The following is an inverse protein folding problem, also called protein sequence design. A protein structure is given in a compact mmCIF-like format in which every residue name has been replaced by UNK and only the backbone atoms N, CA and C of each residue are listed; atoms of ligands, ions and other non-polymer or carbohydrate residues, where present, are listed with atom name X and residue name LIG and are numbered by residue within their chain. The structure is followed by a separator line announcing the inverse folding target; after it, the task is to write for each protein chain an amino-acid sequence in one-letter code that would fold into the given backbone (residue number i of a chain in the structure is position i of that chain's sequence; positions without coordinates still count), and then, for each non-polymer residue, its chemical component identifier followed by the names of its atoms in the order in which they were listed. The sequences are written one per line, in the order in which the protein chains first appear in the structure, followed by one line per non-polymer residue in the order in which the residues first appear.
data_IF_326930200607
#
_entry.id   IF_326930200607
#
_cell.length_a   1.000
_cell.length_b   1.000
_cell.length_c   1.000
_cell.angle_alpha   90.00
_cell.angle_beta   90.00
_cell.angle_gamma   90.00
#
_symmetry.space_group_name_H-M   'P 1'
#
loop_
_entity.id
_entity.type
_entity.pdbx_description
1 polymer ?
#
# COMPACT_ATOMS: atom_id res chain seq x y z
N UNK A 1 24.50 26.87 -41.08
CA UNK A 1 23.43 26.02 -40.76
C UNK A 1 24.74 25.64 -39.75
N UNK A 2 25.53 24.64 -40.63
CA UNK A 2 26.47 23.36 -39.75
C UNK A 2 27.25 24.14 -38.17
N UNK A 3 27.85 25.70 -38.06
CA UNK A 3 28.41 26.29 -36.98
C UNK A 3 27.17 26.58 -35.82
N UNK A 4 25.99 26.42 -35.58
CA UNK A 4 24.82 26.88 -35.42
C UNK A 4 24.82 25.74 -34.54
N UNK A 5 24.98 24.28 -35.09
CA UNK A 5 24.41 23.23 -34.25
C UNK A 5 25.31 22.36 -33.52
N UNK A 6 26.92 22.88 -33.88
CA UNK A 6 27.99 22.08 -33.15
C UNK A 6 28.12 23.41 -31.99
N UNK A 7 27.54 24.43 -32.03
CA UNK A 7 27.41 25.19 -30.52
C UNK A 7 26.62 24.76 -29.29
N UNK A 8 25.57 24.71 -30.00
CA UNK A 8 23.93 24.49 -29.30
C UNK A 8 24.39 22.96 -28.31
N UNK A 9 24.92 22.12 -29.43
CA UNK A 9 25.61 20.35 -28.94
C UNK A 9 26.36 20.97 -27.68
N UNK A 10 27.77 21.58 -27.08
CA UNK A 10 28.60 22.38 -26.86
C UNK A 10 27.85 22.89 -25.63
N UNK A 11 27.10 23.64 -25.51
CA UNK A 11 26.29 24.30 -24.04
C UNK A 11 25.40 23.22 -23.51
N UNK A 12 24.76 22.29 -24.33
CA UNK A 12 23.68 21.20 -23.62
C UNK A 12 24.75 20.09 -23.00
N UNK A 13 26.15 19.79 -23.75
CA UNK A 13 27.09 19.37 -22.87
C UNK A 13 28.03 19.61 -21.64
N UNK A 14 27.82 21.20 -21.76
CA UNK A 14 28.10 21.49 -20.13
C UNK A 14 27.12 21.67 -19.35
N UNK A 15 26.02 22.00 -19.54
CA UNK A 15 24.87 21.86 -18.72
C UNK A 15 24.84 20.22 -17.85
N UNK A 16 24.73 19.67 -19.03
CA UNK A 16 24.77 18.04 -18.47
C UNK A 16 25.89 17.93 -17.74
N UNK A 17 27.04 17.90 -17.98
CA UNK A 17 28.27 17.62 -16.83
C UNK A 17 28.29 18.33 -15.63
N UNK A 18 27.37 19.70 -15.32
CA UNK A 18 27.32 20.79 -14.21
C UNK A 18 26.44 19.39 -13.27
N UNK A 19 25.52 19.18 -14.11
CA UNK A 19 24.69 18.41 -13.37
C UNK A 19 25.09 17.32 -12.27
N UNK A 20 25.68 16.31 -13.25
CA UNK A 20 26.21 15.27 -12.86
C UNK A 20 27.13 15.83 -11.32
N UNK A 21 27.75 16.85 -11.40
CA UNK A 21 28.64 16.97 -10.21
C UNK A 21 28.00 17.49 -9.14
N UNK A 22 26.79 18.10 -8.98
CA UNK A 22 25.35 18.19 -8.28
C UNK A 22 25.41 17.48 -7.56
N UNK A 23 25.14 15.90 -7.98
CA UNK A 23 24.62 14.78 -7.54
C UNK A 23 25.34 14.12 -6.67
N UNK A 24 26.50 14.63 -7.13
CA UNK A 24 27.75 13.53 -5.73
C UNK A 24 28.11 13.89 -4.48
N UNK A 25 27.47 15.49 -4.43
CA UNK A 25 27.94 15.91 -3.38
C UNK A 25 26.46 15.71 -1.88
N UNK A 26 25.56 15.63 -2.22
CA UNK A 26 24.58 14.58 -1.19
C UNK A 26 24.22 12.97 -0.78
N UNK A 27 25.67 12.97 -0.98
CA UNK A 27 25.58 11.20 -0.66
C UNK A 27 26.43 11.21 0.82
N UNK A 28 27.33 12.14 1.08
CA UNK A 28 28.08 12.04 2.31
C UNK A 28 27.61 12.26 3.82
N UNK A 29 26.12 12.87 3.71
CA UNK A 29 25.47 12.82 5.13
C UNK A 29 24.77 12.12 6.29
N UNK A 30 24.05 11.15 5.54
CA UNK A 30 23.61 10.36 6.13
C UNK A 30 24.08 8.72 7.34
N UNK A 31 25.53 8.91 7.25
CA UNK A 31 26.21 7.71 8.05
C UNK A 31 26.61 7.77 9.41
N UNK A 32 25.68 9.03 10.32
CA UNK A 32 25.93 9.19 11.86
C UNK A 32 24.64 9.22 12.51
N UNK A 33 23.75 8.24 13.03
CA UNK A 33 22.23 8.15 13.22
C UNK A 33 22.51 6.52 13.69
N UNK A 34 23.24 5.60 13.63
CA UNK A 34 23.29 4.87 14.67
C UNK A 34 24.19 4.66 15.52
N UNK A 35 23.93 5.18 16.89
CA UNK A 35 24.63 5.13 17.81
C UNK A 35 23.23 4.42 18.91
N UNK A 36 23.55 3.51 19.51
CA UNK A 36 23.34 2.93 20.40
C UNK A 36 22.57 3.34 21.27
N UNK A 37 20.98 2.68 21.50
CA UNK A 37 20.30 2.48 22.34
C UNK A 37 20.23 1.32 23.23
N UNK A 38 21.11 1.48 24.26
CA UNK A 38 21.35 -0.10 25.47
C UNK A 38 20.12 0.16 26.58
N UNK A 39 19.39 -0.81 26.23
CA UNK A 39 18.28 -1.08 27.01
C UNK A 39 18.28 -2.68 27.66
N UNK A 40 18.81 -2.60 28.88
CA UNK A 40 19.09 -3.10 30.31
C UNK A 40 18.14 -4.61 29.95
N UNK A 41 19.24 -6.04 30.03
CA UNK A 41 19.04 -7.01 30.60
C UNK A 41 18.36 -7.15 31.94
N UNK A 42 17.10 -7.44 32.46
CA UNK A 42 16.73 -8.48 33.45
C UNK A 42 16.09 -9.55 33.52
N UNK A 43 16.61 -10.51 33.86
CA UNK A 43 16.69 -11.77 34.25
C UNK A 43 14.68 -11.64 35.05
N UNK A 44 14.11 -12.71 34.13
CA UNK A 44 13.28 -13.28 35.26
C UNK A 44 13.66 -15.27 35.12
N UNK A 45 12.71 -15.45 37.22
CA UNK A 45 13.21 -16.41 37.27
C UNK A 45 11.73 -17.25 36.46
N UNK A 46 12.06 -18.37 36.09
CA UNK A 46 10.62 -19.40 36.07
C UNK A 46 10.65 -20.66 36.86
N UNK A 47 9.81 -20.19 38.11
CA UNK A 47 9.68 -21.67 38.87
C UNK A 47 9.81 -23.04 38.35
N UNK A 48 10.06 -24.12 39.42
CA UNK A 48 9.46 -25.38 38.58
C UNK A 48 8.34 -25.84 39.09
N UNK A 49 8.38 -27.24 38.02
CA UNK A 49 7.25 -28.05 38.55
C UNK A 49 5.78 -28.39 38.15
N UNK A 50 5.10 -28.66 37.33
CA UNK A 50 5.34 -30.77 37.63
C UNK A 50 4.53 -31.56 36.68
N UNK A 51 5.25 -32.73 36.89
CA UNK A 51 5.17 -33.72 36.07
C UNK A 51 3.42 -34.47 36.13
N UNK A 52 2.66 -34.57 34.91
CA UNK A 52 1.78 -35.76 35.02
C UNK A 52 2.02 -36.97 33.59
N UNK A 53 2.32 -37.96 34.26
CA UNK A 53 2.60 -39.20 33.65
C UNK A 53 1.14 -40.01 33.28
N UNK A 54 1.63 -40.58 31.64
CA UNK A 54 0.95 -42.04 31.47
C UNK A 54 -0.20 -41.97 30.63
N UNK A 55 -0.13 -41.95 29.06
CA UNK A 55 -0.23 -43.12 28.66
C UNK A 55 -1.90 -44.16 28.76
N UNK A 56 -2.41 -44.38 27.89
CA UNK A 56 -3.14 -45.31 27.80
C UNK A 56 -3.91 -45.02 26.18
N UNK A 57 -3.69 -46.61 25.75
CA UNK A 57 -3.55 -46.65 23.78
C UNK A 57 -5.18 -47.29 23.83
N UNK A 58 -5.33 -47.64 22.59
CA UNK A 58 -7.05 -47.87 21.71
C UNK A 58 -7.90 -47.23 22.02
N UNK A 59 -8.88 -46.95 21.24
CA UNK A 59 -9.57 -47.77 20.13
C UNK A 59 -9.24 -47.36 18.65
N UNK A 60 -9.13 -48.12 18.09
CA UNK A 60 -9.22 -47.65 16.49
C UNK A 60 -10.92 -47.78 16.06
N UNK A 61 -11.57 -47.28 15.60
CA UNK A 61 -12.67 -47.55 15.07
C UNK A 61 -13.20 -46.50 14.29
N UNK A 62 -13.24 -47.08 12.82
CA UNK A 62 -13.57 -46.20 11.54
C UNK A 62 -14.92 -45.90 11.57
N UNK A 63 -14.88 -44.30 11.10
CA UNK A 63 -16.01 -43.28 11.12
C UNK A 63 -15.49 -42.04 9.76
N UNK A 64 -15.94 -43.41 8.31
CA UNK A 64 -15.99 -41.97 7.09
C UNK A 64 -16.35 -40.34 7.82
N UNK A 65 -15.64 -39.96 7.85
CA UNK A 65 -15.70 -37.97 7.90
C UNK A 65 -15.31 -38.19 6.10
N UNK A 66 -16.28 -37.96 5.29
CA UNK A 66 -16.33 -36.89 4.37
C UNK A 66 -15.41 -36.03 4.65
N UNK A 67 -14.58 -35.28 3.99
CA UNK A 67 -14.04 -34.57 4.14
C UNK A 67 -14.44 -33.12 3.43
N UNK A 68 -15.24 -32.18 4.03
CA UNK A 68 -15.73 -31.32 4.04
C UNK A 68 -14.79 -30.55 3.63
N UNK A 69 -14.50 -29.97 2.35
CA UNK A 69 -13.74 -29.02 2.03
C UNK A 69 -13.71 -27.63 3.33
N UNK A 70 -12.76 -27.16 3.38
CA UNK A 70 -12.50 -25.63 3.83
C UNK A 70 -13.36 -24.76 3.52
N UNK A 71 -14.78 -24.48 4.12
CA UNK A 71 -16.16 -23.71 3.15
C UNK A 71 -15.03 -22.42 3.37
N UNK A 72 -14.95 -21.80 2.20
CA UNK A 72 -14.58 -20.14 2.18
C UNK A 72 -15.23 -19.69 3.09
N UNK A 73 -15.84 -18.99 3.90
CA UNK A 73 -16.24 -18.64 4.93
C UNK A 73 -15.94 -17.16 4.10
N UNK A 74 -16.69 -16.65 3.00
CA UNK A 74 -16.95 -15.00 2.78
C UNK A 74 -16.95 -14.30 3.76
N UNK A 75 -15.82 -13.27 3.89
CA UNK A 75 -15.53 -12.48 4.99
C UNK A 75 -17.21 -11.68 4.46
N UNK A 76 -17.93 -11.54 5.91
CA UNK A 76 -19.56 -11.28 5.72
C UNK A 76 -19.30 -9.37 5.80
N UNK A 77 -19.11 -9.39 4.73
CA UNK A 77 -18.17 -7.49 4.17
C UNK A 77 -20.17 -7.62 3.28
N UNK A 78 -20.50 -6.42 3.57
CA UNK A 78 -21.65 -6.13 2.28
C UNK A 78 -21.13 -5.39 1.34
N UNK A 79 -21.08 -6.40 0.24
CA UNK A 79 -20.19 -5.71 -0.90
C UNK A 79 -21.01 -4.56 -1.78
N UNK A 80 -22.10 -4.50 -1.11
CA UNK A 80 -23.35 -3.15 -1.74
C UNK A 80 -22.63 -1.91 -1.63
N UNK A 81 -21.88 -1.91 -0.50
CA UNK A 81 -21.19 -0.15 0.32
C UNK A 81 -20.25 0.23 -0.65
N UNK A 82 -19.40 -0.48 -1.17
CA UNK A 82 -18.12 -0.38 -2.25
C UNK A 82 -17.93 -1.34 -3.28
N UNK A 83 -17.66 -0.41 -4.13
CA UNK A 83 -18.43 -0.80 -5.58
C UNK A 83 -17.27 -0.30 -6.73
N UNK A 84 -16.20 -1.34 -7.14
CA UNK A 84 -15.45 -1.68 -8.22
C UNK A 84 -15.96 -1.09 -9.15
N UNK A 85 -15.14 0.27 -9.73
CA UNK A 85 -15.49 1.35 -10.69
C UNK A 85 -14.79 0.56 -12.11
N UNK A 86 -13.23 1.00 -12.08
CA UNK A 86 -11.99 0.38 -12.81
C UNK A 86 -10.61 0.32 -12.65
N UNK A 87 -9.59 -0.07 -13.19
CA UNK A 87 -8.70 -0.55 -12.64
C UNK A 87 -7.21 -0.22 -14.23
N UNK A 88 -6.22 0.59 -13.61
CA UNK A 88 -5.48 1.44 -14.58
C UNK A 88 -3.58 0.58 -13.76
N UNK A 89 -3.01 -0.13 -15.01
CA UNK A 89 -1.88 -0.04 -14.82
C UNK A 89 -0.69 0.48 -15.60
N UNK A 90 0.38 1.04 -14.75
CA UNK A 90 1.60 1.75 -15.63
C UNK A 90 2.63 0.74 -15.55
N UNK A 91 3.58 0.29 -16.57
CA UNK A 91 4.39 -0.47 -16.23
C UNK A 91 5.74 0.55 -16.53
N UNK A 92 6.75 0.41 -15.29
CA UNK A 92 8.19 0.87 -14.97
C UNK A 92 8.97 0.08 -15.95
N UNK A 93 9.45 1.09 -17.17
CA UNK A 93 9.86 0.91 -18.15
C UNK A 93 11.67 -0.07 -17.35
N UNK A 94 11.81 0.59 -15.81
CA UNK A 94 12.94 -0.04 -15.61
C UNK A 94 13.58 -1.64 -15.28
N UNK A 95 12.47 -1.61 -14.67
CA UNK A 95 12.44 -3.30 -13.74
C UNK A 95 11.31 -4.27 -14.07
N UNK A 96 10.23 -3.33 -15.33
CA UNK A 96 9.25 -4.46 -15.98
C UNK A 96 8.53 -5.06 -14.34
N UNK A 97 8.47 -3.95 -13.60
CA UNK A 97 7.23 -3.95 -12.46
C UNK A 97 6.23 -3.15 -13.20
N UNK A 98 5.09 -2.70 -12.17
CA UNK A 98 4.08 -1.91 -12.66
C UNK A 98 3.06 -1.05 -11.27
N UNK A 99 3.09 -0.03 -11.62
CA UNK A 99 2.15 0.44 -10.38
C UNK A 99 0.66 0.50 -10.90
N UNK A 100 -0.08 0.01 -10.13
CA UNK A 100 -1.90 -0.06 -10.98
C UNK A 100 -2.59 1.32 -9.69
N UNK A 101 -3.52 1.80 -10.54
CA UNK A 101 -4.43 2.32 -9.39
C UNK A 101 -6.28 1.75 -9.63
N UNK A 102 -6.56 1.29 -8.74
CA UNK A 102 -8.06 0.61 -8.88
C UNK A 102 -9.09 1.92 -8.31
N UNK A 103 -10.11 2.24 -8.80
CA UNK A 103 -11.04 3.01 -8.30
C UNK A 103 -12.42 2.37 -7.90
N UNK A 104 -13.00 2.96 -6.75
CA UNK A 104 -14.05 2.61 -6.41
C UNK A 104 -14.92 3.60 -6.11
N UNK A 105 -15.91 3.21 -6.07
CA UNK A 105 -17.37 3.91 -5.86
C UNK A 105 -17.52 3.27 -4.43
N UNK A 106 -17.87 4.41 -3.25
CA UNK A 106 -18.55 4.18 -2.18
C UNK A 106 -19.66 4.96 -1.40
N UNK A 107 -19.95 4.38 -1.00
CA UNK A 107 -21.57 5.30 0.24
C UNK A 107 -21.41 6.51 0.67
N UNK A 108 -22.18 6.67 0.90
CA UNK A 108 -22.00 8.75 1.13
C UNK A 108 -21.34 8.77 2.73
N UNK A 109 -22.15 7.26 3.24
CA UNK A 109 -22.06 7.15 4.73
C UNK A 109 -20.94 6.54 5.55
N UNK A 110 -20.20 6.12 4.47
CA UNK A 110 -19.28 5.13 4.84
C UNK A 110 -17.73 5.62 5.67
N UNK A 111 -18.24 4.84 6.95
CA UNK A 111 -16.74 5.03 7.99
C UNK A 111 -15.61 4.44 7.42
N UNK A 112 -14.61 5.05 8.78
CA UNK A 112 -12.93 4.80 8.55
C UNK A 112 -13.10 2.91 8.92
N UNK A 113 -13.88 2.78 10.25
CA UNK A 113 -13.79 1.10 10.37
C UNK A 113 -14.27 0.56 9.25
N UNK A 114 -15.07 0.96 8.44
CA UNK A 114 -15.57 -0.16 7.23
C UNK A 114 -14.47 -0.35 6.40
N UNK A 115 -13.87 0.81 5.91
CA UNK A 115 -12.99 1.01 5.24
C UNK A 115 -12.03 0.54 5.50
N UNK A 116 -11.50 0.33 6.82
CA UNK A 116 -9.93 -0.55 7.03
C UNK A 116 -10.68 -1.68 6.79
N UNK A 117 -11.41 -2.38 7.56
CA UNK A 117 -11.90 -3.76 7.16
C UNK A 117 -11.72 -3.94 5.88
N UNK A 118 -12.78 -3.95 4.84
CA UNK A 118 -12.72 -3.89 2.81
C UNK A 118 -11.14 -3.91 2.90
N UNK A 119 -10.00 -3.00 3.18
CA UNK A 119 -9.09 -2.94 3.04
C UNK A 119 -8.01 -4.10 2.90
N UNK A 120 -8.23 -4.30 4.56
CA UNK A 120 -7.63 -5.59 5.24
C UNK A 120 -7.88 -6.93 4.51
N UNK A 121 -9.48 -7.36 4.17
CA UNK A 121 -9.64 -7.82 3.70
C UNK A 121 -8.83 -8.36 2.45
N UNK A 122 -9.02 -7.08 1.48
CA UNK A 122 -8.51 -7.55 0.30
C UNK A 122 -7.40 -7.37 -0.18
N UNK A 123 -6.28 -6.20 0.56
CA UNK A 123 -4.82 -6.70 0.36
C UNK A 123 -4.31 -7.62 -0.22
N UNK A 124 -4.18 -8.96 0.41
CA UNK A 124 -4.00 -10.83 -0.46
C UNK A 124 -4.22 -10.58 -1.80
N UNK A 125 -5.30 -10.14 -2.18
CA UNK A 125 -5.44 -9.37 -3.83
C UNK A 125 -4.44 -8.75 -4.67
N UNK A 126 -4.10 -7.41 -4.00
CA UNK A 126 -2.96 -6.67 -4.24
C UNK A 126 -1.47 -7.52 -4.01
N UNK A 127 -1.29 -8.09 -3.88
CA UNK A 127 -0.36 -9.08 -3.67
C UNK A 127 1.56 -8.66 -4.41
N UNK A 128 1.08 -8.85 -6.16
CA UNK A 128 1.75 -8.69 -7.05
C UNK A 128 1.92 -6.83 -7.58
N UNK A 129 3.19 -6.25 -8.44
CA UNK A 129 3.09 -5.34 -8.84
C UNK A 129 3.96 -4.73 -7.73
N UNK A 130 4.81 -2.79 -8.01
CA UNK A 130 5.45 -2.44 -7.53
C UNK A 130 4.37 -1.51 -6.08
N UNK A 131 3.48 -0.54 -6.44
CA UNK A 131 2.87 0.32 -5.74
C UNK A 131 1.44 -0.31 -6.32
N UNK A 132 0.70 -0.68 -5.37
CA UNK A 132 -1.62 -0.56 -5.84
C UNK A 132 -1.70 0.47 -4.71
N UNK A 133 -2.61 1.17 -5.31
CA UNK A 133 -3.42 2.33 -4.92
C UNK A 133 -4.85 2.13 -5.25
N UNK A 134 -5.98 2.07 -3.85
CA UNK A 134 -7.00 1.59 -4.17
C UNK A 134 -7.17 3.30 -4.26
N UNK A 135 -8.62 3.69 -4.93
CA UNK A 135 -9.36 5.37 -4.42
C UNK A 135 -10.68 5.36 -3.99
N UNK A 136 -10.92 5.46 -3.07
CA UNK A 136 -12.60 6.06 -2.91
C UNK A 136 -13.36 7.01 -3.16
N UNK A 137 -14.12 6.53 -3.99
CA UNK A 137 -14.70 8.27 -4.37
C UNK A 137 -16.07 8.31 -3.93
N UNK A 138 -16.68 9.62 -3.63
CA UNK A 138 -17.94 9.15 -2.70
C UNK A 138 -19.63 9.85 -3.65
N UNK A 139 -18.71 10.16 -5.02
CA UNK A 139 -19.81 10.10 -6.08
C UNK A 139 -19.86 9.46 -6.93
N UNK A 140 -21.08 8.75 -7.39
CA UNK A 140 -21.04 8.03 -8.99
C UNK A 140 -20.50 9.04 -9.92
N UNK A 141 -19.77 8.29 -10.81
CA UNK A 141 -19.50 9.03 -11.97
C UNK A 141 -18.45 10.15 -11.88
N UNK A 142 -18.03 10.55 -10.89
CA UNK A 142 -16.66 11.47 -10.66
C UNK A 142 -15.47 10.69 -10.36
N UNK A 143 -15.37 9.87 -10.79
CA UNK A 143 -14.10 8.54 -10.82
C UNK A 143 -13.47 8.87 -11.75
N UNK A 144 -12.31 9.40 -11.81
CA UNK A 144 -11.21 9.01 -13.14
C UNK A 144 -9.83 8.86 -13.32
N UNK A 145 -9.31 8.10 -13.79
CA UNK A 145 -7.54 8.07 -13.57
C UNK A 145 -7.24 9.60 -13.46
N UNK A 146 -6.24 9.76 -12.83
CA UNK A 146 -5.49 11.28 -12.75
C UNK A 146 -4.74 11.41 -14.43
N UNK A 147 -4.40 12.52 -14.74
CA UNK A 147 -3.86 12.78 -16.21
C UNK A 147 -1.93 12.59 -15.10
N UNK A 148 -1.76 12.31 -14.62
CA UNK A 148 -0.38 12.36 -13.72
C UNK A 148 -0.10 11.03 -14.32
N UNK A 149 1.16 10.67 -13.68
CA UNK A 149 1.74 9.32 -13.59
C UNK A 149 1.28 8.68 -12.47
N UNK A 150 0.16 7.42 -12.18
CA UNK A 150 -0.70 7.08 -11.12
C UNK A 150 -0.07 7.30 -9.73
N UNK A 151 1.17 6.95 -9.49
CA UNK A 151 2.08 7.20 -8.21
C UNK A 151 1.93 8.53 -7.81
N UNK A 152 1.99 9.86 -8.53
CA UNK A 152 1.46 11.01 -8.67
C UNK A 152 0.14 11.71 -7.94
N UNK A 153 -0.41 10.70 -8.61
CA UNK A 153 -1.94 10.78 -7.50
C UNK A 153 -2.87 12.08 -8.39
N UNK A 154 -4.23 11.92 -6.98
CA UNK A 154 -4.81 13.63 -7.60
C UNK A 154 -4.05 14.73 -7.44
N UNK A 155 -4.47 15.37 -8.54
CA UNK A 155 -4.15 17.16 -8.09
C UNK A 155 -5.35 18.03 -8.33
N UNK A 156 -6.22 17.41 -9.64
CA UNK A 156 -7.23 18.71 -9.80
C UNK A 156 -8.10 18.58 -8.48
N UNK A 157 -8.50 19.93 -8.08
CA UNK A 157 -9.71 20.07 -7.06
C UNK A 157 -11.00 19.40 -7.19
N UNK A 158 -11.61 19.15 -8.52
CA UNK A 158 -12.61 18.57 -8.62
C UNK A 158 -12.77 17.16 -8.64
N UNK A 159 -11.31 16.59 -8.23
CA UNK A 159 -11.08 15.31 -8.01
C UNK A 159 -10.80 15.07 -6.50
N UNK A 160 -10.25 15.86 -6.19
CA UNK A 160 -9.78 15.85 -4.52
C UNK A 160 -10.98 16.15 -3.67
N UNK A 161 -11.98 17.02 -4.32
CA UNK A 161 -13.56 17.14 -3.58
C UNK A 161 -13.84 15.59 -3.78
N UNK A 162 -13.69 15.16 -4.21
CA UNK A 162 -14.90 13.50 -4.51
C UNK A 162 -14.11 12.30 -3.97
N UNK A 163 -12.88 12.39 -3.58
CA UNK A 163 -11.78 11.50 -2.58
C UNK A 163 -12.04 11.15 -1.49
N UNK A 164 -12.73 10.29 -1.38
CA UNK A 164 -13.51 9.64 0.49
C UNK A 164 -11.55 9.26 1.17
N UNK A 165 -11.42 8.43 0.48
CA UNK A 165 -9.70 7.72 1.22
C UNK A 165 -9.27 6.83 -0.09
N UNK A 166 -7.86 7.11 0.33
CA UNK A 166 -6.94 6.11 -0.59
C UNK A 166 -5.66 5.18 -0.36
N UNK A 167 -6.24 3.84 -0.40
CA UNK A 167 -5.53 3.12 0.35
C UNK A 167 -3.78 2.61 -0.34
N UNK A 168 -2.69 3.36 -0.05
CA UNK A 168 -1.63 2.47 -1.03
C UNK A 168 -1.00 1.31 -0.24
N UNK A 169 -0.43 0.14 -1.02
CA UNK A 169 0.33 -0.73 -0.63
C UNK A 169 1.65 -0.68 -1.69
N UNK A 170 2.79 -0.80 -0.83
CA UNK A 170 4.13 -0.91 -1.32
C UNK A 170 4.42 -2.49 -1.15
N UNK A 171 4.87 -3.35 -2.18
CA UNK A 171 4.75 -4.69 -2.16
C UNK A 171 6.22 -4.76 -2.20
N UNK A 172 6.95 -3.71 -2.28
CA UNK A 172 9.01 -3.81 -2.24
C UNK A 172 9.21 -4.19 -0.59
N UNK A 173 8.54 -3.13 0.09
CA UNK A 173 8.77 -2.81 1.76
C UNK A 173 7.66 -3.49 2.48
N UNK A 174 6.77 -4.22 2.01
CA UNK A 174 5.16 -5.00 2.54
C UNK A 174 4.32 -3.44 3.64
N UNK A 175 4.52 -2.47 2.94
CA UNK A 175 4.08 -0.95 4.04
C UNK A 175 2.82 -1.61 2.90
N UNK A 176 1.38 -0.73 3.65
CA UNK A 176 0.40 -0.23 3.40
C UNK A 176 -0.34 0.87 4.32
N UNK A 177 -0.60 1.25 4.14
CA UNK A 177 -1.32 2.48 4.87
C UNK A 177 -2.65 3.06 4.06
N UNK A 178 -3.82 3.33 5.13
CA UNK A 178 -5.23 4.11 4.69
C UNK A 178 -5.28 5.24 4.81
N UNK A 179 -5.57 6.30 4.28
CA UNK A 179 -5.32 7.61 4.59
C UNK A 179 -6.91 7.66 4.17
N UNK A 180 -7.85 8.60 4.86
CA UNK A 180 -8.94 8.60 5.39
C UNK A 180 -9.32 9.68 5.54
N UNK A 181 -10.22 10.66 5.02
CA UNK A 181 -10.59 11.94 5.23
C UNK A 181 -12.21 12.10 5.51
N UNK A 182 -12.67 12.59 7.12
CA UNK A 182 -13.78 13.07 7.19
C UNK A 182 -14.90 13.89 6.55
N UNK A 183 -14.37 14.57 5.42
CA UNK A 183 -15.32 15.30 4.08
C UNK A 183 -14.97 15.10 3.02
N UNK A 184 -13.71 15.12 2.96
CA UNK A 184 -12.79 14.55 1.42
C UNK A 184 -11.62 15.18 1.69
N UNK A 185 -10.51 14.80 0.40
CA UNK A 185 -8.99 14.83 0.28
C UNK A 185 -8.42 16.66 0.06
N UNK A 186 -9.80 17.62 -0.13
CA UNK A 186 -9.87 18.29 -0.34
C UNK A 186 -9.96 19.45 0.98
N UNK A 187 -10.93 19.27 1.52
CA UNK A 187 -11.67 20.09 2.59
C UNK A 187 -11.46 19.29 3.83
N UNK A 188 -10.37 18.06 4.20
CA UNK A 188 -9.88 17.66 5.27
C UNK A 188 -8.58 16.81 5.35
N UNK A 189 -7.89 17.26 6.70
CA UNK A 189 -6.87 16.57 6.65
C UNK A 189 -7.07 14.87 6.62
N UNK A 190 -6.08 14.59 5.94
CA UNK A 190 -6.08 12.76 6.50
C UNK A 190 -5.79 12.23 7.68
N UNK A 191 -6.62 11.07 8.02
CA UNK A 191 -6.48 10.73 9.21
C UNK A 191 -6.29 9.03 8.58
N UNK A 192 -4.52 8.93 9.02
CA UNK A 192 -3.47 7.58 8.07
C UNK A 192 -3.58 6.82 9.43
N UNK A 193 -3.92 5.81 8.33
CA UNK A 193 -3.92 3.79 9.32
C UNK A 193 -3.13 3.19 8.72
N UNK A 194 -1.62 2.84 9.48
CA UNK A 194 -1.45 1.48 8.98
C UNK A 194 -2.08 0.40 9.09
N UNK A 195 -1.94 -0.17 7.92
CA UNK A 195 -2.84 -1.81 8.06
C UNK A 195 -1.70 -2.25 7.65
N UNK A 196 -1.58 -3.90 8.80
CA UNK A 196 -0.79 -4.62 8.11
C UNK A 196 -1.26 -5.71 7.78
#
# INVERSE_FOLDING_TARGET
MIKLQVSLALEYYKLFIMNIKLSLISCAAFAIFLSCSNGNDKKEESIKNTDIDSITILDLEETNRTIESPTDSEPAYNNSIIKLIDSKQEIRELDGNFNQMTLFEVDKGINLDQLKEYCSTVKPNYSNGYFQILVFFKQPGSARFPNNPLTGLFKEESDLKNIKAVYTINNINGYSKLDYYEKNEWESLAQTININ
#
